data_IF_867845903603
#
_entry.id   IF_867845903603
#
_cell.length_a   1.000
_cell.length_b   1.000
_cell.length_c   1.000
_cell.angle_alpha   90.00
_cell.angle_beta   90.00
_cell.angle_gamma   90.00
#
_symmetry.space_group_name_H-M   'P 1'
#
loop_
_entity.id
_entity.type
_entity.pdbx_description
1 polymer ?
#
# COMPACT_ATOMS: atom_id res chain seq x y z
N UNK A 1 -23.55 29.80 -24.45
CA UNK A 1 -22.32 29.09 -25.62
C UNK A 1 -21.64 29.14 -24.34
N UNK A 2 -21.07 27.67 -24.77
CA UNK A 2 -20.37 26.97 -23.72
C UNK A 2 -18.83 27.35 -22.64
N UNK A 3 -18.37 27.14 -21.07
CA UNK A 3 -17.64 26.20 -20.54
C UNK A 3 -17.40 25.90 -19.25
N UNK A 4 -18.12 24.99 -19.30
CA UNK A 4 -18.40 24.45 -18.25
C UNK A 4 -16.61 23.38 -18.17
N UNK A 5 -15.80 24.05 -17.36
CA UNK A 5 -14.65 23.66 -16.91
C UNK A 5 -14.88 22.03 -16.47
N UNK A 6 -14.68 21.17 -16.87
CA UNK A 6 -14.50 20.03 -16.66
C UNK A 6 -13.40 19.82 -15.74
N UNK A 7 -13.43 19.96 -14.21
CA UNK A 7 -11.80 19.58 -14.35
C UNK A 7 -12.23 18.34 -13.70
N UNK A 8 -10.90 17.41 -14.82
CA UNK A 8 -10.71 16.49 -14.76
C UNK A 8 -10.48 15.54 -13.65
N UNK A 9 -11.53 14.38 -13.27
CA UNK A 9 -11.90 13.55 -12.04
C UNK A 9 -10.76 13.12 -11.20
N UNK A 10 -9.68 12.64 -12.71
CA UNK A 10 -8.21 12.46 -12.16
C UNK A 10 -7.36 13.22 -11.06
N UNK A 11 -7.24 14.39 -11.82
CA UNK A 11 -6.60 15.44 -10.78
C UNK A 11 -7.19 15.72 -9.30
N UNK A 12 -8.33 15.65 -9.22
CA UNK A 12 -8.74 16.36 -8.37
C UNK A 12 -8.86 14.52 -7.23
N UNK A 13 -8.75 13.62 -7.78
CA UNK A 13 -8.30 12.27 -7.12
C UNK A 13 -6.59 12.32 -6.79
N UNK A 14 -5.94 12.75 -7.32
CA UNK A 14 -4.57 13.04 -6.84
C UNK A 14 -4.25 13.51 -6.17
N UNK A 15 -4.74 14.75 -6.09
CA UNK A 15 -4.54 15.83 -4.70
C UNK A 15 -5.58 15.70 -3.97
N UNK A 16 -6.21 14.82 -3.77
CA UNK A 16 -7.13 14.54 -2.45
C UNK A 16 -6.19 13.37 -1.86
N UNK A 17 -5.62 12.23 -2.95
CA UNK A 17 -4.83 11.56 -2.75
C UNK A 17 -3.45 12.08 -2.00
N UNK A 18 -2.74 13.01 -2.57
CA UNK A 18 -1.71 13.61 -1.91
C UNK A 18 -1.76 14.40 -0.27
N UNK A 19 -2.92 14.97 -0.04
CA UNK A 19 -3.78 15.96 0.88
C UNK A 19 -4.04 15.00 2.07
N UNK A 20 -4.78 13.79 1.72
CA UNK A 20 -4.78 12.36 2.97
C UNK A 20 -3.81 12.18 3.87
N UNK A 21 -2.56 11.80 2.48
CA UNK A 21 -1.44 11.15 2.86
C UNK A 21 -0.68 11.16 3.71
N UNK A 22 -0.46 13.01 3.72
CA UNK A 22 0.30 14.01 4.46
C UNK A 22 0.13 13.97 5.86
N UNK A 23 -1.58 13.91 6.18
CA UNK A 23 -1.96 14.33 7.76
C UNK A 23 -2.39 12.55 8.38
N UNK A 24 -2.49 11.54 7.82
CA UNK A 24 -2.77 10.39 8.42
C UNK A 24 -0.89 9.69 8.64
N UNK A 25 -0.11 10.42 7.92
CA UNK A 25 1.52 9.54 8.39
C UNK A 25 2.41 9.89 10.10
N UNK A 26 1.38 11.40 10.17
CA UNK A 26 2.30 11.90 11.24
C UNK A 26 1.83 11.41 12.64
N UNK A 27 0.65 10.60 12.54
CA UNK A 27 0.28 10.22 13.65
C UNK A 27 0.74 8.50 14.43
N UNK A 28 1.47 8.02 13.71
CA UNK A 28 1.78 6.45 13.60
C UNK A 28 3.41 6.39 13.87
N UNK A 29 3.75 7.49 14.31
CA UNK A 29 5.67 7.80 13.84
C UNK A 29 6.64 7.13 15.42
N UNK A 30 5.89 6.35 16.36
CA UNK A 30 6.65 6.56 17.08
C UNK A 30 7.50 5.02 17.35
N UNK A 31 7.81 4.50 16.90
CA UNK A 31 8.81 3.27 16.57
C UNK A 31 9.08 2.41 15.59
N UNK A 32 8.75 2.82 14.19
CA UNK A 32 8.90 2.07 12.89
C UNK A 32 8.64 2.84 11.89
N UNK A 33 9.25 4.06 11.45
CA UNK A 33 9.02 4.83 10.27
C UNK A 33 8.78 4.32 9.25
N UNK A 34 7.32 3.00 8.83
CA UNK A 34 6.91 3.22 7.90
C UNK A 34 6.06 3.98 7.05
N UNK A 35 6.17 4.34 5.92
CA UNK A 35 5.67 5.02 4.56
C UNK A 35 4.11 4.76 4.74
N UNK A 36 3.21 5.24 3.84
CA UNK A 36 2.03 4.83 3.72
C UNK A 36 1.66 4.05 2.75
N UNK A 37 2.19 3.52 2.31
CA UNK A 37 1.93 2.38 1.21
C UNK A 37 2.59 1.14 2.26
N UNK A 38 3.34 0.91 2.83
CA UNK A 38 3.83 -0.15 3.65
C UNK A 38 2.79 -0.58 4.98
N UNK A 39 1.88 0.66 5.34
CA UNK A 39 1.08 0.19 6.61
C UNK A 39 0.16 -0.39 5.63
N UNK A 40 -0.73 -0.02 4.26
CA UNK A 40 -1.81 -0.29 3.26
C UNK A 40 -1.42 -1.43 3.53
N UNK A 41 -0.96 -2.11 3.00
CA UNK A 41 -0.18 -3.43 2.76
C UNK A 41 0.05 -4.19 3.71
N UNK A 42 0.41 -3.97 4.94
CA UNK A 42 0.51 -4.48 6.22
C UNK A 42 -1.46 -4.96 6.83
N UNK A 43 -1.95 -3.74 6.32
CA UNK A 43 -3.38 -4.15 6.89
C UNK A 43 -3.72 -4.98 6.16
N UNK A 44 -3.54 -5.11 4.60
CA UNK A 44 -3.67 -5.83 3.68
C UNK A 44 -3.88 -7.78 3.87
N UNK A 45 -2.53 -7.45 4.15
CA UNK A 45 -1.42 -8.37 4.91
C UNK A 45 -2.67 -9.20 5.83
N UNK A 46 -2.13 -8.53 6.83
CA UNK A 46 -3.21 -8.81 8.05
C UNK A 46 -4.29 -9.11 7.84
N UNK A 47 -5.59 -8.70 7.23
CA UNK A 47 -6.86 -9.35 6.94
C UNK A 47 -6.48 -10.76 5.52
N UNK A 48 -5.88 -10.54 4.55
CA UNK A 48 -5.83 -12.04 4.06
C UNK A 48 -4.12 -11.91 3.86
N UNK A 49 -3.69 -13.10 4.58
CA UNK A 49 -1.91 -13.50 4.53
C UNK A 49 -1.61 -13.84 3.16
N UNK A 50 -2.63 -14.55 2.45
CA UNK A 50 -3.08 -15.31 0.97
C UNK A 50 -2.84 -13.99 0.12
N UNK A 51 -3.32 -13.08 0.04
CA UNK A 51 -2.92 -11.86 -0.82
C UNK A 51 -2.02 -11.91 -1.84
N UNK A 52 -2.11 -11.74 -3.00
CA UNK A 52 -1.47 -11.34 -3.91
C UNK A 52 -0.96 -10.43 -4.42
N UNK A 53 0.18 -10.35 -5.50
CA UNK A 53 0.45 -8.56 -5.84
C UNK A 53 -0.28 -7.80 -6.34
N UNK A 54 -1.22 -8.69 -7.46
CA UNK A 54 -2.45 -8.24 -8.13
C UNK A 54 -3.36 -7.80 -7.08
N UNK A 55 -3.68 -8.24 -5.94
CA UNK A 55 -4.63 -7.84 -5.82
C UNK A 55 -4.64 -6.81 -4.84
N UNK A 56 -3.55 -6.40 -4.64
CA UNK A 56 -2.97 -5.26 -4.00
C UNK A 56 -2.24 -4.36 -4.41
N UNK A 57 -2.41 -4.66 -5.70
CA UNK A 57 -2.04 -3.34 -6.89
C UNK A 57 -3.53 -2.79 -6.89
N UNK A 58 -4.76 -3.87 -7.08
CA UNK A 58 -6.16 -3.18 -7.14
C UNK A 58 -6.49 -2.69 -5.62
N UNK A 59 -6.79 -3.10 -5.03
CA UNK A 59 -6.81 -2.31 -3.29
C UNK A 59 -5.98 -1.05 -3.00
N UNK A 60 -5.10 -0.53 -3.75
CA UNK A 60 -4.20 0.26 -3.30
C UNK A 60 -4.00 1.51 -4.52
N UNK A 61 -5.07 1.05 -5.35
CA UNK A 61 -4.66 1.52 -6.68
C UNK A 61 -3.04 1.83 -7.48
N UNK A 62 -2.27 0.97 -7.31
CA UNK A 62 -1.10 1.73 -7.47
C UNK A 62 -0.36 0.06 -8.81
N UNK A 63 0.67 0.85 -9.11
CA UNK A 63 1.40 -0.31 -10.35
C UNK A 63 1.77 -1.50 -9.35
N UNK A 64 1.45 -2.35 -9.85
CA UNK A 64 2.61 -3.89 -9.81
C UNK A 64 3.71 -3.51 -8.72
N UNK A 65 4.61 -3.18 -9.58
CA UNK A 65 5.98 -2.24 -9.68
C UNK A 65 5.98 -1.51 -7.96
N UNK A 66 5.09 -0.81 -7.59
CA UNK A 66 4.95 -0.34 -6.80
C UNK A 66 4.91 -1.41 -5.54
N UNK A 67 3.67 -1.86 -5.40
CA UNK A 67 3.31 -2.83 -5.00
C UNK A 67 4.60 -4.03 -4.45
N UNK A 68 5.47 -4.24 -5.40
CA UNK A 68 6.76 -5.19 -5.36
C UNK A 68 7.93 -4.08 -4.50
N UNK A 69 8.16 -2.45 -4.99
CA UNK A 69 8.83 -2.18 -4.26
C UNK A 69 8.31 -2.31 -2.34
N UNK A 70 7.36 -2.10 -2.02
CA UNK A 70 6.58 -1.84 -0.97
C UNK A 70 7.35 -3.07 0.13
N UNK A 71 6.54 -4.27 -1.16
CA UNK A 71 6.50 -5.61 0.01
C UNK A 71 8.35 -5.88 -0.08
N UNK A 72 9.22 -5.66 -0.98
CA UNK A 72 10.33 -5.64 -0.74
C UNK A 72 11.21 -4.82 0.38
N UNK A 73 10.71 -3.76 0.48
CA UNK A 73 10.93 -2.73 1.64
C UNK A 73 10.84 -3.74 3.13
N UNK A 74 9.06 -3.93 3.35
CA UNK A 74 8.35 -4.44 4.25
C UNK A 74 9.85 -5.75 4.66
N UNK A 75 9.90 -6.84 3.55
CA UNK A 75 10.71 -8.24 4.00
C UNK A 75 12.18 -7.51 4.21
N UNK A 76 12.91 -6.29 3.99
CA UNK A 76 13.86 -5.42 3.93
C UNK A 76 14.47 -5.15 5.69
N UNK A 77 12.81 -4.47 6.34
CA UNK A 77 13.06 -4.20 7.37
C UNK A 77 12.84 -5.67 8.29
N UNK A 78 12.36 -6.31 8.25
CA UNK A 78 12.33 -7.92 8.51
C UNK A 78 10.87 -7.94 9.39
N UNK A 79 9.80 -7.11 8.44
CA UNK A 79 8.09 -6.68 9.06
C UNK A 79 7.56 -8.04 8.76
N UNK A 80 8.08 -8.27 7.28
CA UNK A 80 7.30 -9.44 6.73
C UNK A 80 8.34 -10.65 6.04
N UNK A 81 7.64 -11.58 5.82
CA UNK A 81 8.34 -12.54 5.08
C UNK A 81 7.01 -13.51 4.29
N UNK A 82 7.56 -14.21 2.95
CA UNK A 82 6.46 -15.71 2.42
C UNK A 82 7.20 -16.52 2.69
N UNK A 83 5.83 -17.05 2.88
CA UNK A 83 6.05 -18.37 3.59
C UNK A 83 5.76 -19.88 2.58
N UNK A 84 6.03 -20.58 2.72
CA UNK A 84 5.85 -21.41 1.39
C UNK A 84 5.86 -21.87 -0.50
N UNK A 85 5.39 -22.34 -0.91
CA UNK A 85 5.39 -22.07 -2.63
C UNK A 85 5.04 -20.83 -2.83
N UNK A 86 5.71 -20.96 -4.33
CA UNK A 86 5.48 -19.55 -5.08
C UNK A 86 3.76 -19.18 -5.04
N UNK A 87 3.28 -20.66 -5.66
CA UNK A 87 1.93 -20.45 -5.99
C UNK A 87 0.96 -20.63 -4.69
N UNK A 88 1.57 -21.33 -3.53
CA UNK A 88 0.11 -21.48 -2.58
C UNK A 88 0.77 -21.10 -1.08
N UNK A 89 1.85 -19.88 -1.42
CA UNK A 89 2.32 -19.29 0.12
C UNK A 89 1.64 -18.06 0.24
N UNK A 90 2.41 -17.85 1.69
CA UNK A 90 0.97 -16.91 2.18
C UNK A 90 2.07 -16.07 2.88
N UNK A 91 1.54 -14.33 3.26
CA UNK A 91 2.47 -13.58 3.60
C UNK A 91 2.07 -13.72 5.08
N UNK A 92 3.40 -13.79 6.09
CA UNK A 92 3.90 -14.02 7.37
C UNK A 92 4.51 -12.11 8.12
N UNK A 93 3.55 -12.13 8.93
CA UNK A 93 4.03 -10.66 10.13
C UNK A 93 4.78 -11.32 10.69
N UNK A 94 6.28 -10.43 10.91
CA UNK A 94 7.08 -11.16 12.00
C UNK A 94 7.33 -10.25 13.22
N UNK A 95 6.92 -8.49 13.34
CA UNK A 95 7.02 -7.66 14.06
C UNK A 95 6.01 -7.48 14.08
N UNK A 96 4.91 -7.78 15.24
CA UNK A 96 3.76 -7.05 15.48
C UNK A 96 3.96 -6.01 17.12
#
# INVERSE_FOLDING_TARGET
>A
MTKVIVKNNAERYEYINEHINEHINEHINEHIKLNRYERLVLDAIANNPKINQNKLSEILGVSKSTVRRVTDSLKEKNIIERVGSSKGGYWRIIQD
#
